data_IF_222342646080
#
_entry.id   IF_222342646080
#
_cell.length_a   1.000
_cell.length_b   1.000
_cell.length_c   1.000
_cell.angle_alpha   90.00
_cell.angle_beta   90.00
_cell.angle_gamma   90.00
#
_symmetry.space_group_name_H-M   'P 1'
#
loop_
_entity.id
_entity.type
_entity.pdbx_description
1 polymer ?
#
# COMPACT_ATOMS: atom_id res chain seq x y z
N UNK A 1 20.98 -10.82 -6.23
CA UNK A 1 20.78 -9.51 -5.79
C UNK A 1 19.77 -8.75 -5.03
N UNK A 2 18.66 -9.07 -6.17
CA UNK A 2 16.90 -8.75 -5.49
C UNK A 2 17.00 -9.07 -4.24
N UNK A 3 16.52 -10.34 -4.07
CA UNK A 3 16.13 -11.28 -2.62
C UNK A 3 16.92 -10.64 -1.55
N UNK A 4 18.06 -10.10 -1.58
CA UNK A 4 18.65 -9.40 -0.25
C UNK A 4 18.41 -8.02 -0.49
N UNK A 5 18.60 -7.53 -1.18
CA UNK A 5 17.61 -6.04 -1.24
C UNK A 5 16.05 -6.01 -0.85
N UNK A 6 15.07 -7.05 -1.09
CA UNK A 6 14.25 -7.25 -0.37
C UNK A 6 13.79 -7.35 0.95
N UNK A 7 15.23 -8.21 1.48
CA UNK A 7 15.33 -8.37 2.77
C UNK A 7 15.05 -7.28 3.79
N UNK A 8 16.73 -6.67 3.12
CA UNK A 8 16.58 -5.00 3.28
C UNK A 8 15.22 -3.91 3.36
N UNK A 9 14.24 -4.15 2.44
CA UNK A 9 13.12 -3.85 2.22
C UNK A 9 12.10 -4.25 3.76
N UNK A 10 12.05 -5.35 4.14
CA UNK A 10 11.47 -5.75 4.81
C UNK A 10 12.00 -5.52 6.44
N UNK A 11 13.29 -6.13 6.23
CA UNK A 11 13.91 -5.55 7.73
C UNK A 11 13.98 -3.68 8.19
N UNK A 12 13.32 -2.91 7.21
CA UNK A 12 13.53 -1.91 7.23
C UNK A 12 12.12 -1.34 8.17
N UNK A 13 11.14 -2.02 7.38
CA UNK A 13 10.11 -1.54 7.87
C UNK A 13 9.20 -2.92 9.33
N UNK A 14 9.88 -3.43 9.47
CA UNK A 14 9.69 -4.60 10.46
C UNK A 14 8.24 -5.65 10.01
N UNK A 15 9.17 -6.22 8.99
CA UNK A 15 7.84 -6.77 8.22
C UNK A 15 8.71 -8.37 7.57
N UNK A 16 7.64 -9.47 7.80
CA UNK A 16 8.06 -11.11 7.60
C UNK A 16 8.33 -10.87 6.00
N UNK A 17 7.98 -10.16 5.32
CA UNK A 17 8.58 -10.66 3.70
C UNK A 17 8.60 -9.13 2.91
N UNK A 18 9.39 -8.77 2.14
CA UNK A 18 9.27 -7.57 1.21
C UNK A 18 9.22 -8.32 -0.43
N UNK A 19 9.08 -7.60 -1.38
CA UNK A 19 8.78 -7.97 -2.53
C UNK A 19 9.13 -6.77 -3.49
N UNK A 20 9.70 -6.67 -4.30
CA UNK A 20 9.82 -5.63 -5.55
C UNK A 20 9.46 -6.00 -6.66
N UNK A 21 8.42 -5.59 -7.17
CA UNK A 21 7.86 -5.45 -8.18
C UNK A 21 7.80 -4.10 -9.32
N UNK A 22 7.51 -4.52 -10.88
CA UNK A 22 7.69 -3.14 -11.84
C UNK A 22 6.67 -3.15 -11.72
N UNK A 23 6.32 -1.43 -12.29
CA UNK A 23 4.99 -1.07 -12.81
C UNK A 23 5.23 -0.06 -11.31
N UNK A 24 6.01 0.86 -10.57
CA UNK A 24 5.76 1.32 -9.57
C UNK A 24 4.77 1.19 -8.80
N UNK A 25 3.92 2.07 -7.70
CA UNK A 25 3.05 2.11 -7.15
C UNK A 25 1.60 1.13 -7.88
N UNK A 26 1.47 1.62 -8.56
CA UNK A 26 0.13 1.04 -9.66
C UNK A 26 0.18 -0.21 -9.88
N UNK A 27 1.67 -0.82 -10.09
CA UNK A 27 2.15 -2.03 -10.22
C UNK A 27 1.99 -3.47 -8.76
N UNK A 28 2.66 -2.34 -7.73
CA UNK A 28 2.36 -2.82 -5.82
C UNK A 28 1.22 -3.38 -6.01
N UNK A 29 -0.09 -2.29 -6.08
CA UNK A 29 -1.08 -2.12 -5.21
C UNK A 29 -2.06 -3.61 -6.52
N UNK A 30 -1.86 -3.50 -7.94
CA UNK A 30 -2.22 -4.12 -8.50
C UNK A 30 -1.77 -5.63 -7.86
N UNK A 31 -0.49 -5.78 -8.21
CA UNK A 31 -0.20 -7.01 -7.52
C UNK A 31 -0.62 -7.81 -6.10
N UNK A 32 -0.49 -7.05 -5.06
CA UNK A 32 -0.83 -7.37 -4.15
C UNK A 32 -2.94 -7.37 -4.07
N UNK A 33 -3.51 -6.78 -4.85
CA UNK A 33 -5.08 -7.49 -4.83
C UNK A 33 -4.88 -8.51 -5.77
N UNK A 34 -4.28 -8.63 -6.53
CA UNK A 34 -4.32 -10.37 -7.37
C UNK A 34 -3.69 -11.26 -6.50
N UNK A 35 -2.98 -11.01 -6.01
CA UNK A 35 -3.02 -11.91 -4.86
C UNK A 35 -3.81 -12.40 -3.53
N UNK A 36 -4.53 -11.23 -3.60
CA UNK A 36 -5.39 -11.08 -2.12
C UNK A 36 -7.11 -11.67 -2.53
N UNK A 37 -7.31 -11.33 -4.04
CA UNK A 37 -8.31 -10.62 -4.10
C UNK A 37 -9.21 -12.14 -6.07
N UNK A 38 -9.93 -12.47 -5.90
CA UNK A 38 -10.43 -12.96 -7.24
C UNK A 38 -11.06 -11.76 -8.01
N UNK A 39 -11.03 -12.41 -9.41
CA UNK A 39 -11.85 -11.54 -10.08
C UNK A 39 -13.83 -11.88 -9.86
N UNK A 40 -14.08 -10.13 -9.50
CA UNK A 40 -15.71 -10.15 -9.45
C UNK A 40 -15.82 -10.18 -7.76
N UNK A 41 -15.06 -10.42 -7.18
CA UNK A 41 -14.87 -10.08 -5.19
C UNK A 41 -15.26 -8.75 -4.80
N UNK A 42 -15.98 -8.51 -3.85
CA UNK A 42 -16.50 -7.37 -3.30
C UNK A 42 -15.02 -6.98 -2.37
N UNK A 43 -14.95 -5.16 -2.55
CA UNK A 43 -13.53 -4.94 -2.07
C UNK A 43 -14.29 -3.75 -1.14
N UNK A 44 -13.74 -3.43 -0.29
CA UNK A 44 -14.34 -2.20 1.05
C UNK A 44 -13.20 -1.66 0.56
N UNK A 45 -13.79 0.02 0.45
CA UNK A 45 -12.94 0.62 0.09
C UNK A 45 -13.68 2.39 0.90
N UNK A 46 -13.20 3.12 0.76
CA UNK A 46 -13.19 4.84 1.16
C UNK A 46 -14.46 5.16 -0.15
N UNK A 47 -15.23 6.15 0.87
CA UNK A 47 -16.01 6.84 0.10
C UNK A 47 -15.12 8.11 -0.86
N UNK A 48 -14.03 8.68 -0.56
CA UNK A 48 -13.86 9.44 -1.73
C UNK A 48 -13.43 8.68 -3.03
N UNK A 49 -12.96 9.81 -3.97
CA UNK A 49 -12.48 8.87 -5.11
C UNK A 49 -11.35 8.42 -5.12
N UNK A 50 -11.06 6.74 -5.75
CA UNK A 50 -10.16 6.26 -5.73
C UNK A 50 -9.44 6.70 -6.87
N UNK A 51 -8.07 6.43 -6.45
CA UNK A 51 -7.05 7.00 -7.12
C UNK A 51 -6.91 6.63 -8.48
N UNK A 52 -6.72 7.61 -9.66
CA UNK A 52 -7.24 7.01 -10.78
C UNK A 52 -6.65 5.57 -11.33
N UNK A 53 -5.25 5.03 -11.40
CA UNK A 53 -5.03 3.97 -11.68
C UNK A 53 -4.88 2.79 -10.86
N UNK A 54 -5.64 2.96 -9.34
CA UNK A 54 -5.84 1.66 -8.50
C UNK A 54 -7.49 1.73 -9.04
N UNK A 55 -7.96 2.79 -9.67
CA UNK A 55 -9.47 2.00 -10.21
C UNK A 55 -9.38 1.65 -11.38
N UNK A 56 -8.14 1.50 -12.24
CA UNK A 56 -8.07 0.86 -13.72
C UNK A 56 -8.25 -0.60 -13.07
N UNK A 57 -6.99 -0.75 -11.82
CA UNK A 57 -6.63 -2.17 -11.74
C UNK A 57 -8.01 -2.72 -11.04
N UNK A 58 -8.93 -1.95 -9.98
CA UNK A 58 -10.14 -2.65 -9.37
C UNK A 58 -11.48 -2.94 -10.97
N UNK A 59 -11.38 -2.23 -11.96
CA UNK A 59 -12.35 -2.33 -13.07
C UNK A 59 -11.74 -3.52 -13.85
N UNK A 60 -10.40 -3.76 -14.30
CA UNK A 60 -9.63 -4.92 -14.48
C UNK A 60 -10.22 -6.10 -14.03
N UNK A 61 -9.80 -6.31 -12.54
CA UNK A 61 -10.53 -7.25 -12.01
C UNK A 61 -12.14 -7.60 -11.60
N UNK A 62 -12.45 -6.21 -12.41
CA UNK A 62 -14.18 -6.76 -12.20
C UNK A 62 -14.32 -6.57 -10.47
N UNK A 63 -13.54 -5.64 -9.61
CA UNK A 63 -13.94 -6.18 -8.22
C UNK A 63 -15.23 -4.64 -8.16
N UNK A 64 -15.90 -5.17 -6.87
CA UNK A 64 -17.34 -4.74 -6.62
C UNK A 64 -16.85 -3.95 -5.45
N UNK A 65 -16.80 -2.36 -5.96
CA UNK A 65 -16.30 -1.53 -4.63
C UNK A 65 -17.53 -1.23 -3.37
N UNK A 66 -17.46 -1.79 -2.57
CA UNK A 66 -18.35 -1.41 -1.06
C UNK A 66 -17.79 -0.30 -0.24
N UNK A 67 -18.40 0.84 -0.39
CA UNK A 67 -17.91 2.01 -0.10
C UNK A 67 -17.87 2.54 1.47
N UNK A 68 -17.67 2.54 2.84
CA UNK A 68 -17.45 2.97 3.46
C UNK A 68 -17.18 4.90 4.10
N UNK A 69 -17.54 5.31 4.86
CA UNK A 69 -17.01 6.81 4.96
C UNK A 69 -15.98 6.41 6.28
N UNK A 70 -14.47 6.40 6.13
CA UNK A 70 -13.21 6.02 6.90
C UNK A 70 -13.40 7.26 8.25
N UNK A 71 -13.58 8.12 7.70
CA UNK A 71 -14.14 9.60 8.36
C UNK A 71 -14.81 9.04 9.76
N UNK A 72 -15.55 8.31 9.66
CA UNK A 72 -16.60 7.90 10.68
C UNK A 72 -16.53 6.53 10.78
N UNK A 73 -15.69 5.76 11.80
CA UNK A 73 -16.06 4.61 12.31
C UNK A 73 -17.01 4.18 12.48
N UNK A 74 -18.01 4.64 13.33
CA UNK A 74 -19.30 3.83 13.47
C UNK A 74 -20.23 3.38 12.11
N UNK A 75 -20.41 4.26 11.38
CA UNK A 75 -20.17 3.87 10.26
C UNK A 75 -19.65 3.18 9.20
N UNK A 76 -18.87 3.03 9.18
CA UNK A 76 -17.35 1.94 8.59
C UNK A 76 -18.05 0.61 9.24
N UNK A 77 -18.34 0.43 11.13
CA UNK A 77 -18.57 -0.95 11.29
C UNK A 77 -19.98 -1.12 10.92
N UNK A 78 -20.77 -0.58 10.68
CA UNK A 78 -22.01 -0.50 9.72
C UNK A 78 -21.97 -1.20 8.52
N UNK A 79 -21.32 -0.33 8.02
CA UNK A 79 -21.13 -1.53 6.67
C UNK A 79 -20.52 -2.83 5.85
N UNK A 80 -19.47 -2.39 7.74
CA UNK A 80 -18.78 -3.73 7.57
C UNK A 80 -19.74 -5.19 7.57
N UNK A 81 -20.33 -4.56 9.15
CA UNK A 81 -21.24 -5.73 9.50
C UNK A 81 -22.58 -6.30 8.95
N UNK A 82 -23.27 -5.32 7.72
CA UNK A 82 -24.26 -5.66 6.93
C UNK A 82 -23.72 -6.32 5.40
N UNK A 83 -22.24 -5.97 5.30
CA UNK A 83 -21.58 -6.46 3.95
C UNK A 83 -20.92 -7.67 4.12
N UNK A 84 -20.89 -8.20 5.39
CA UNK A 84 -19.55 -8.90 6.41
C UNK A 84 -19.46 -10.73 5.45
N UNK A 85 -20.56 -11.19 4.64
CA UNK A 85 -20.75 -12.29 3.63
C UNK A 85 -20.15 -12.03 2.67
N UNK A 86 -20.11 -10.33 1.84
CA UNK A 86 -19.89 -9.94 0.49
C UNK A 86 -18.50 -9.90 0.51
N UNK A 87 -17.88 -8.67 2.02
CA UNK A 87 -16.40 -8.00 1.50
C UNK A 87 -15.55 -9.27 1.63
N UNK A 88 -14.39 -9.45 1.03
CA UNK A 88 -13.25 -10.28 0.50
C UNK A 88 -11.87 -9.60 0.77
N UNK A 89 -11.82 -8.09 0.58
CA UNK A 89 -10.82 -7.68 1.34
C UNK A 89 -11.37 -6.13 1.62
N UNK A 90 -10.24 -5.62 1.63
CA UNK A 90 -9.91 -4.10 2.08
C UNK A 90 -8.77 -3.33 1.37
N UNK A 91 -8.79 -2.02 0.71
CA UNK A 91 -7.77 -1.20 0.51
C UNK A 91 -8.24 0.07 1.18
N UNK A 92 -7.27 0.41 1.70
CA UNK A 92 -7.14 1.70 2.86
C UNK A 92 -5.38 2.33 2.16
N UNK A 93 -6.31 3.66 1.72
CA UNK A 93 -5.01 4.77 1.60
C UNK A 93 -4.49 5.68 2.38
N UNK A 94 -3.49 5.58 2.56
CA UNK A 94 -2.81 6.11 4.24
C UNK A 94 -2.68 7.81 3.88
N UNK A 95 -2.52 8.22 2.59
CA UNK A 95 -2.81 9.34 2.30
C UNK A 95 -3.73 10.26 1.85
N UNK A 96 -4.38 11.10 2.38
CA UNK A 96 -6.29 11.73 1.73
C UNK A 96 -6.29 11.95 0.57
N UNK A 97 -7.10 11.48 0.06
CA UNK A 97 -7.52 11.99 -1.20
C UNK A 97 -8.39 13.18 -1.26
N UNK A 98 -9.12 13.90 -0.40
CA UNK A 98 -9.35 15.27 -0.37
C UNK A 98 -9.14 15.80 0.72
N UNK A 99 -9.61 17.36 0.70
CA UNK A 99 -8.82 17.67 2.18
C UNK A 99 -9.57 17.97 3.37
N UNK A 100 -11.12 17.19 3.16
CA UNK A 100 -11.49 17.04 4.56
C UNK A 100 -11.59 15.54 5.18
N UNK A 101 -10.74 14.51 4.46
CA UNK A 101 -10.53 13.33 4.92
C UNK A 101 -9.56 13.30 6.23
N UNK A 102 -9.82 13.14 7.46
CA UNK A 102 -9.37 13.13 8.68
C UNK A 102 -8.96 11.87 9.09
N UNK A 103 -9.56 11.12 8.50
CA UNK A 103 -9.33 9.61 9.51
C UNK A 103 -7.95 8.90 9.59
N UNK A 104 -7.70 8.54 10.80
CA UNK A 104 -6.58 7.97 11.49
C UNK A 104 -6.97 6.30 11.23
N UNK A 105 -5.59 5.74 9.73
CA UNK A 105 -5.60 4.85 9.27
C UNK A 105 -5.28 3.36 10.04
N UNK A 106 -4.91 3.60 10.80
CA UNK A 106 -4.56 2.81 11.96
C UNK A 106 -5.66 2.40 12.96
N UNK A 107 -6.51 3.12 13.15
CA UNK A 107 -8.00 3.06 13.58
C UNK A 107 -9.03 2.40 12.51
N UNK A 108 -8.94 2.71 11.11
CA UNK A 108 -9.28 2.56 10.52
C UNK A 108 -9.00 0.85 10.23
N UNK A 109 -7.98 0.17 10.18
CA UNK A 109 -7.45 -0.84 10.02
C UNK A 109 -7.81 -2.12 11.56
N UNK A 110 -7.60 -1.22 12.43
CA UNK A 110 -8.28 -2.30 13.53
C UNK A 110 -9.83 -2.51 13.31
N UNK A 111 -10.10 -1.37 13.30
CA UNK A 111 -11.99 -1.39 12.92
C UNK A 111 -12.34 -2.50 11.71
N UNK A 112 -11.40 -2.19 10.38
CA UNK A 112 -11.77 -3.35 9.66
C UNK A 112 -11.60 -4.81 10.13
N UNK A 113 -10.19 -4.71 10.53
CA UNK A 113 -9.95 -6.38 11.31
C UNK A 113 -10.43 -7.08 12.27
N UNK A 114 -11.11 -6.10 12.98
CA UNK A 114 -12.20 -6.85 14.24
C UNK A 114 -13.52 -6.89 13.35
N UNK A 115 -14.48 -6.19 12.49
CA UNK A 115 -15.63 -6.43 11.84
C UNK A 115 -15.64 -8.03 10.90
N UNK A 116 -14.34 -8.07 10.10
CA UNK A 116 -13.81 -8.96 8.97
C UNK A 116 -13.01 -9.50 9.51
N UNK A 117 -12.75 -10.35 10.50
CA UNK A 117 -11.65 -11.13 10.69
C UNK A 117 -11.31 -12.22 9.49
N UNK A 118 -10.28 -12.16 8.97
CA UNK A 118 -9.82 -13.15 7.93
C UNK A 118 -9.62 -12.80 6.79
N UNK A 119 -10.00 -11.21 6.68
CA UNK A 119 -10.18 -10.56 4.98
C UNK A 119 -8.61 -9.95 5.13
N UNK A 120 -8.19 -9.73 3.87
CA UNK A 120 -6.62 -9.03 3.92
C UNK A 120 -7.17 -7.92 4.00
N UNK A 121 -6.32 -7.31 4.26
CA UNK A 121 -5.97 -5.13 3.95
C UNK A 121 -4.93 -5.26 3.38
N UNK A 122 -5.22 -4.20 2.22
CA UNK A 122 -3.80 -3.64 1.60
C UNK A 122 -4.28 -2.52 1.55
N UNK A 123 -2.87 -1.35 2.11
CA UNK A 123 -2.73 -0.42 2.18
C UNK A 123 -1.98 0.49 0.87
N UNK A 124 -2.18 1.46 0.44
CA UNK A 124 -1.77 2.74 -0.58
C UNK A 124 -0.85 3.55 -0.02
N UNK A 125 0.20 3.28 0.92
CA UNK A 125 1.03 4.14 1.57
C UNK A 125 2.39 5.09 0.47
N UNK A 126 1.74 5.01 -0.82
CA UNK A 126 2.62 6.14 -1.41
C UNK A 126 2.03 7.64 -1.19
N UNK A 127 3.59 8.19 -1.19
CA UNK A 127 3.55 9.30 -0.16
C UNK A 127 3.77 8.82 1.59
N UNK A 128 2.88 7.93 2.27
CA UNK A 128 3.36 7.60 3.47
C UNK A 128 5.20 7.15 3.76
N UNK A 129 5.18 5.90 2.90
CA UNK A 129 6.65 5.54 3.51
C UNK A 129 7.65 6.15 3.61
N UNK A 130 8.38 6.02 4.94
CA UNK A 130 9.48 6.44 5.53
C UNK A 130 8.85 8.25 5.80
N UNK A 131 7.75 8.50 6.02
CA UNK A 131 6.92 9.90 6.22
C UNK A 131 6.20 9.37 7.35
N UNK A 132 5.53 8.90 8.08
CA UNK A 132 4.77 8.42 8.91
C UNK A 132 5.75 7.41 9.70
N UNK A 133 5.08 7.45 11.09
CA UNK A 133 5.45 6.57 11.99
C UNK A 133 5.85 4.60 11.50
N UNK A 134 4.57 4.60 11.09
CA UNK A 134 3.79 3.18 11.16
C UNK A 134 3.42 3.11 9.68
N UNK A 135 3.65 2.31 8.46
CA UNK A 135 3.21 2.13 7.24
C UNK A 135 1.75 1.05 7.78
N UNK A 136 1.19 0.72 6.46
CA UNK A 136 -0.02 -0.14 6.53
C UNK A 136 0.11 -1.29 7.37
N UNK A 137 1.29 -1.90 6.81
CA UNK A 137 2.02 -3.72 7.66
C UNK A 137 1.63 -3.34 8.89
N UNK A 138 2.95 -2.28 9.45
CA UNK A 138 3.31 -2.02 10.86
C UNK A 138 2.06 -1.42 11.66
N UNK A 139 1.19 -0.89 10.94
CA UNK A 139 -0.14 -0.84 11.74
C UNK A 139 -1.72 -1.80 11.88
N UNK A 140 -0.82 -3.19 11.15
CA UNK A 140 -1.76 -4.36 10.88
C UNK A 140 -2.38 -4.73 10.13
N UNK A 141 -2.17 -3.77 9.15
CA UNK A 141 -2.70 -4.12 7.44
C UNK A 141 -1.72 -5.58 6.40
N UNK A 142 -2.22 -6.63 5.94
CA UNK A 142 -1.47 -7.59 5.63
C UNK A 142 -0.55 -7.14 4.67
N UNK A 143 -0.92 -6.29 3.66
CA UNK A 143 0.11 -6.00 2.83
C UNK A 143 0.12 -4.43 3.14
N UNK A 144 1.63 -3.62 2.41
CA UNK A 144 1.39 -2.29 2.26
C UNK A 144 2.34 -1.89 0.85
N UNK A 145 2.17 -1.27 0.03
CA UNK A 145 2.35 -1.17 -0.78
C UNK A 145 2.99 0.43 -1.57
N UNK A 146 3.67 0.82 -2.30
CA UNK A 146 4.36 1.96 -2.84
C UNK A 146 5.23 2.09 -3.50
N UNK A 147 5.31 3.46 -4.34
CA UNK A 147 6.38 3.23 -5.14
C UNK A 147 7.46 3.93 -4.82
N UNK A 148 8.61 2.79 -4.94
CA UNK A 148 10.33 3.08 -4.59
C UNK A 148 10.60 5.23 -5.02
N UNK A 149 9.70 5.06 -6.44
CA UNK A 149 10.40 6.59 -6.83
C UNK A 149 9.72 7.72 -5.49
N UNK A 150 8.89 8.01 -4.57
CA UNK A 150 8.28 8.23 -3.07
C UNK A 150 9.25 8.30 -2.51
N UNK A 151 10.07 7.09 -2.60
CA UNK A 151 11.45 7.35 -1.77
C UNK A 151 12.95 7.25 -2.47
N UNK A 152 12.75 8.15 -3.19
CA UNK A 152 13.77 8.62 -4.27
C UNK A 152 14.79 7.28 -5.02
N UNK A 153 14.10 6.23 -4.65
CA UNK A 153 14.83 5.08 -6.01
C UNK A 153 13.72 5.00 -7.10
N UNK A 154 14.04 4.12 -8.29
CA UNK A 154 13.50 4.16 -9.30
C UNK A 154 11.85 4.43 -9.83
N UNK A 155 11.73 4.71 -10.87
CA UNK A 155 10.02 5.44 -10.73
C UNK A 155 9.19 4.33 -11.29
N UNK A 156 10.22 2.72 -12.55
CA UNK A 156 9.23 1.82 -12.85
C UNK A 156 9.19 0.50 -11.86
N UNK A 157 9.66 0.71 -10.51
CA UNK A 157 9.42 -0.12 -9.18
C UNK A 157 9.00 0.21 -8.09
N UNK A 158 8.02 -0.64 -7.45
CA UNK A 158 7.24 -0.72 -6.52
C UNK A 158 7.78 -1.91 -5.37
N UNK A 159 7.37 -1.29 -4.59
CA UNK A 159 7.49 -2.26 -3.18
C UNK A 159 5.87 -3.01 -2.50
N UNK A 160 6.05 -4.39 -2.14
CA UNK A 160 4.75 -5.07 -1.91
C UNK A 160 6.03 -4.96 -0.42
N UNK A 161 5.31 -5.26 0.93
CA UNK A 161 5.92 -5.43 2.32
C UNK A 161 4.72 -5.76 2.83
N UNK A 162 4.75 -6.94 3.63
CA UNK A 162 3.85 -7.41 4.48
C UNK A 162 4.14 -8.74 5.11
N UNK A 163 2.89 -9.37 5.01
CA UNK A 163 2.50 -11.39 5.17
C UNK A 163 3.57 -12.08 4.14
N UNK A 164 4.19 -12.54 4.49
CA UNK A 164 5.20 -13.37 3.88
C UNK A 164 4.62 -14.49 2.95
N UNK A 165 3.68 -15.17 3.14
CA UNK A 165 2.25 -15.70 2.21
C UNK A 165 1.97 -15.36 1.41
N UNK A 166 1.24 -14.01 1.24
CA UNK A 166 0.46 -13.32 0.15
C UNK A 166 2.05 -12.92 -0.66
N UNK A 167 3.23 -12.52 0.16
CA UNK A 167 4.14 -12.11 -0.69
C UNK A 167 4.90 -13.15 -1.97
N UNK A 168 4.60 -14.57 -0.98
CA UNK A 168 5.45 -15.94 -1.49
C UNK A 168 3.97 -15.95 -2.76
N UNK A 169 3.06 -15.79 -2.62
CA UNK A 169 1.71 -16.06 -3.95
C UNK A 169 2.38 -14.95 -4.86
N UNK A 170 2.59 -13.51 -4.69
CA UNK A 170 2.96 -12.67 -5.86
C UNK A 170 3.75 -12.62 -6.45
N UNK A 171 4.87 -13.71 -5.41
CA UNK A 171 6.93 -13.96 -6.22
C UNK A 171 5.91 -14.80 -7.30
N UNK A 172 5.40 -16.25 -7.37
CA UNK A 172 5.06 -17.43 -7.73
C UNK A 172 4.11 -16.82 -9.06
N UNK A 173 3.32 -15.46 -8.84
CA UNK A 173 2.09 -15.14 -9.82
C UNK A 173 2.89 -14.45 -11.06
N UNK A 174 4.36 -13.78 -10.28
CA UNK A 174 5.33 -13.32 -11.72
C UNK A 174 6.49 -13.18 -11.93
N UNK A 175 6.88 -15.08 -11.53
CA UNK A 175 7.46 -16.14 -11.62
C UNK A 175 7.91 -15.60 -13.54
N UNK A 176 9.17 -15.22 -14.05
CA UNK A 176 9.13 -15.28 -16.14
C UNK A 176 8.37 -14.57 -16.31
N UNK A 177 7.68 -14.07 -15.50
CA UNK A 177 6.48 -12.68 -16.76
C UNK A 177 6.90 -11.52 -16.64
N UNK A 178 8.31 -11.00 -16.83
CA UNK A 178 8.38 -9.67 -16.79
C UNK A 178 8.42 -8.52 -15.88
N UNK A 179 7.92 -8.93 -14.48
CA UNK A 179 7.22 -8.21 -13.65
C UNK A 179 8.34 -7.89 -12.58
N UNK A 180 9.43 -9.40 -12.57
CA UNK A 180 10.46 -9.26 -11.58
C UNK A 180 11.07 -7.97 -11.87
N UNK A 181 11.97 -7.81 -10.86
CA UNK A 181 12.81 -6.43 -10.43
C UNK A 181 14.20 -7.19 -10.78
N UNK A 182 14.94 -6.80 -11.42
CA UNK A 182 16.02 -7.07 -11.97
C UNK A 182 17.28 -6.53 -10.82
N UNK A 183 18.52 -7.35 -10.78
CA UNK A 183 19.54 -7.00 -9.46
C UNK A 183 19.54 -5.08 -9.91
N UNK A 184 19.86 -4.61 -11.14
CA UNK A 184 20.56 -3.45 -11.29
C UNK A 184 19.45 -2.18 -10.67
N UNK A 185 18.08 -2.74 -11.07
CA UNK A 185 16.82 -1.95 -10.34
C UNK A 185 17.02 -2.04 -9.18
N UNK A 186 16.67 -3.39 -8.23
CA UNK A 186 17.28 -3.22 -6.57
C UNK A 186 18.22 -2.64 -6.27
N UNK A 187 19.44 -2.53 -6.78
CA UNK A 187 20.21 -1.73 -6.26
C UNK A 187 20.04 -0.42 -6.50
N UNK A 188 19.01 0.13 -7.16
CA UNK A 188 18.75 1.29 -7.50
C UNK A 188 17.66 1.85 -6.02
N UNK A 189 16.90 0.97 -5.97
CA UNK A 189 15.79 0.75 -5.36
C UNK A 189 16.63 0.76 -3.77
N UNK A 190 17.00 0.05 -3.36
CA UNK A 190 18.29 0.07 -2.25
C UNK A 190 18.87 1.40 -2.32
N UNK A 191 19.49 1.85 -3.47
CA UNK A 191 20.26 3.75 -2.77
C UNK A 191 19.14 4.61 -2.56
N UNK A 192 18.23 4.57 -2.90
CA UNK A 192 16.96 5.65 -2.71
C UNK A 192 16.52 5.06 -1.36
N UNK A 193 16.54 4.09 -1.00
CA UNK A 193 15.75 3.62 0.32
C UNK A 193 17.17 4.15 1.74
N UNK A 194 18.23 4.19 1.52
CA UNK A 194 19.71 4.38 2.43
C UNK A 194 19.58 6.09 2.23
N UNK A 195 19.02 6.74 0.98
CA UNK A 195 19.55 8.12 0.99
C UNK A 195 18.27 8.76 1.25
N UNK A 196 16.87 8.64 1.31
CA UNK A 196 15.42 8.53 1.93
C UNK A 196 15.37 9.55 3.09
N UNK A 197 15.75 8.89 4.00
CA UNK A 197 15.63 9.37 5.52
C UNK A 197 16.46 10.97 5.51
N UNK A 198 17.27 11.13 4.90
CA UNK A 198 18.43 12.58 5.21
C UNK A 198 17.77 13.46 3.77
N UNK A 199 16.94 13.26 2.61
CA UNK A 199 16.73 13.67 1.58
C UNK A 199 15.25 14.32 1.96
N UNK A 200 14.88 13.53 2.87
CA UNK A 200 13.10 13.86 3.32
C UNK A 200 13.36 14.90 4.46
N UNK A 201 13.93 14.53 5.27
CA UNK A 201 14.43 15.37 6.23
C UNK A 201 14.36 16.91 6.10
N UNK A 202 15.71 16.71 4.99
CA UNK A 202 16.00 18.48 4.23
C UNK A 202 14.87 18.90 2.95
N UNK A 203 13.77 18.08 2.54
CA UNK A 203 13.03 18.82 1.98
C UNK A 203 11.93 18.55 2.85
N UNK A 204 11.78 18.51 4.09
CA UNK A 204 10.42 18.68 5.55
C UNK A 204 11.07 20.29 5.34
N UNK A 205 12.73 20.56 5.90
CA UNK A 205 12.78 21.57 6.39
C UNK A 205 12.74 23.07 5.34
N UNK A 206 12.79 22.40 3.81
CA UNK A 206 13.07 23.51 3.04
C UNK A 206 11.45 23.95 3.09
N UNK A 207 10.56 22.84 2.91
CA UNK A 207 9.05 23.46 3.03
C UNK A 207 8.24 24.08 3.52
N UNK A 208 8.88 23.76 4.86
CA UNK A 208 8.93 24.69 6.54
C UNK A 208 9.32 26.25 6.04
N UNK A 209 9.86 26.31 5.54
CA UNK A 209 10.98 28.10 5.84
C UNK A 209 10.10 28.52 4.15
N UNK A 210 9.88 27.48 3.32
CA UNK A 210 8.96 28.12 2.01
C UNK A 210 7.79 29.01 2.83
N UNK A 211 6.38 28.12 3.36
CA UNK A 211 5.46 28.28 3.78
C UNK A 211 5.22 29.68 4.61
N UNK A 212 6.84 29.65 5.28
CA UNK A 212 7.10 30.79 6.48
C UNK A 212 7.37 31.87 5.59
N UNK A 213 7.82 31.80 4.40
CA UNK A 213 8.11 33.18 3.25
C UNK A 213 6.89 33.35 2.87
N UNK A 214 6.00 32.78 2.13
CA UNK A 214 4.54 33.21 1.61
C UNK A 214 3.70 33.53 2.60
#
# INVERSE_FOLDING_TARGET
>A
CTVKVEKVFADTFDAPAALLVRGSGTGAIRWALTACLKPGDAILVHTSPIYTTTQVTIDAMGLKPIRANFNDLEQLKAVCAQHKDEIRGALVQLTRQKPEDRYDYKAVIAAIKAALPGIPVVTDDNYAALKVDAIGCQAGADLSTFSCFKILGPEGVGAVIGSKELIDRIYKMQYSGGSQVQGHEAMEALRGLIYAPVALAIQSEVNEELVRRL
#
